data_IF_380427843836
#
_entry.id   IF_380427843836
#
_cell.length_a   1.000
_cell.length_b   1.000
_cell.length_c   1.000
_cell.angle_alpha   90.00
_cell.angle_beta   90.00
_cell.angle_gamma   90.00
#
_symmetry.space_group_name_H-M   'P 1'
#
loop_
_entity.id
_entity.type
_entity.pdbx_description
1 polymer ?
#
# COMPACT_ATOMS: atom_id res chain seq x y z
N UNK A 1 38.43 23.01 24.18
CA UNK A 1 38.28 24.45 24.57
C UNK A 1 40.08 24.21 24.77
N UNK A 2 40.74 24.75 24.16
CA UNK A 2 42.19 25.20 24.00
C UNK A 2 42.51 26.82 23.17
N UNK A 3 42.57 27.70 24.07
CA UNK A 3 42.65 29.23 23.27
C UNK A 3 43.95 29.12 22.50
N UNK A 4 43.81 29.44 21.15
CA UNK A 4 44.58 29.61 20.19
C UNK A 4 43.84 30.40 19.19
N UNK A 5 44.39 32.10 19.55
CA UNK A 5 43.36 33.28 18.92
C UNK A 5 44.02 32.93 17.20
N UNK A 6 42.82 32.75 16.13
CA UNK A 6 43.44 32.86 14.58
C UNK A 6 43.26 31.64 13.96
N UNK A 7 43.28 30.60 14.86
CA UNK A 7 43.20 29.14 13.79
C UNK A 7 41.81 28.80 14.05
N UNK A 8 40.70 28.30 13.49
CA UNK A 8 39.62 27.11 13.11
C UNK A 8 39.93 25.93 13.35
N UNK A 9 39.05 25.80 14.61
CA UNK A 9 39.42 24.63 15.47
C UNK A 9 38.52 23.63 15.15
N UNK A 10 37.49 23.57 14.09
CA UNK A 10 36.07 22.75 14.34
C UNK A 10 35.50 23.60 13.03
N UNK A 11 35.03 23.07 11.64
CA UNK A 11 34.15 23.03 10.76
C UNK A 11 33.23 22.01 10.69
N UNK A 12 32.22 22.36 10.86
CA UNK A 12 30.63 21.37 10.81
C UNK A 12 30.02 21.38 9.43
N UNK A 13 29.97 20.96 8.57
CA UNK A 13 29.03 20.94 7.19
C UNK A 13 27.84 19.79 7.17
N UNK A 14 27.14 20.36 7.14
CA UNK A 14 25.76 19.22 7.82
C UNK A 14 25.12 19.45 6.06
N UNK A 15 25.03 18.46 5.60
CA UNK A 15 24.55 18.04 3.91
C UNK A 15 23.41 17.58 4.10
N UNK A 16 22.22 18.15 3.59
CA UNK A 16 20.68 17.28 3.45
C UNK A 16 20.87 15.86 2.45
N UNK A 17 21.13 14.47 2.46
CA UNK A 17 21.38 13.75 1.45
C UNK A 17 20.78 12.53 2.32
N UNK A 18 19.70 11.94 0.66
CA UNK A 18 18.98 10.70 1.12
C UNK A 18 20.32 9.59 0.63
N UNK A 19 21.10 9.60 0.91
CA UNK A 19 22.21 9.01 -0.29
C UNK A 19 23.15 9.34 -0.68
N UNK A 20 23.88 10.18 -0.23
CA UNK A 20 25.54 10.47 0.05
C UNK A 20 26.16 9.39 0.50
N UNK A 21 27.32 9.36 -0.72
CA UNK A 21 28.34 8.42 0.45
C UNK A 21 29.39 8.93 0.86
N UNK A 22 29.08 9.03 1.90
CA UNK A 22 29.74 10.03 3.59
C UNK A 22 31.50 9.52 3.35
N UNK A 23 31.27 8.44 2.47
CA UNK A 23 33.07 7.94 2.70
C UNK A 23 33.78 8.46 1.63
N UNK A 24 33.20 8.56 1.03
CA UNK A 24 33.96 9.00 -0.34
C UNK A 24 34.43 10.75 -0.13
N UNK A 25 33.07 11.22 0.33
CA UNK A 25 33.37 12.86 0.71
C UNK A 25 34.55 12.85 1.96
N UNK A 26 34.29 12.23 2.57
CA UNK A 26 35.64 11.92 3.40
C UNK A 26 36.75 11.77 3.35
N UNK A 27 37.25 10.68 2.49
CA UNK A 27 38.87 10.27 1.84
C UNK A 27 38.98 11.48 1.06
N UNK A 28 37.97 12.04 0.09
CA UNK A 28 38.56 12.94 -0.57
C UNK A 28 39.23 14.59 -0.34
N UNK A 29 38.78 14.55 1.02
CA UNK A 29 38.88 15.89 2.04
C UNK A 29 40.15 15.35 2.78
N UNK A 30 39.90 14.72 3.18
CA UNK A 30 41.73 13.80 3.85
C UNK A 30 42.83 13.95 2.71
N UNK A 31 42.50 13.77 1.25
CA UNK A 31 43.82 13.62 0.25
C UNK A 31 44.15 15.40 0.43
N UNK A 32 42.92 16.35 0.03
CA UNK A 32 43.57 17.54 -0.04
C UNK A 32 44.30 18.32 1.32
N UNK A 33 43.96 18.03 2.43
CA UNK A 33 44.17 18.88 3.45
C UNK A 33 44.98 17.82 4.96
N UNK A 34 45.67 17.68 4.56
CA UNK A 34 46.95 16.76 5.66
C UNK A 34 46.91 17.12 7.19
N UNK A 35 46.09 18.07 7.71
CA UNK A 35 46.10 18.25 9.22
C UNK A 35 44.52 18.51 9.47
N UNK A 36 43.55 17.30 8.88
CA UNK A 36 41.90 17.14 9.27
C UNK A 36 41.66 15.81 9.59
N UNK A 37 41.18 15.57 10.71
CA UNK A 37 40.86 13.97 11.43
C UNK A 37 39.22 14.06 10.80
N UNK A 38 38.50 13.54 9.30
CA UNK A 38 37.11 13.64 9.17
C UNK A 38 36.15 12.49 10.00
N UNK A 39 35.54 12.95 11.16
CA UNK A 39 34.79 11.97 11.70
C UNK A 39 33.42 12.15 11.33
N UNK A 40 33.28 11.18 10.72
CA UNK A 40 31.57 10.95 10.08
C UNK A 40 30.22 10.16 11.31
N UNK A 41 29.72 11.48 11.09
CA UNK A 41 28.43 10.88 12.46
C UNK A 41 27.46 10.49 11.68
N UNK A 42 27.62 8.98 11.58
CA UNK A 42 26.92 8.11 11.17
C UNK A 42 26.02 7.63 12.12
N UNK A 43 26.62 7.49 13.35
CA UNK A 43 25.96 6.42 14.47
C UNK A 43 24.70 6.73 14.73
N UNK A 44 24.33 8.15 15.25
CA UNK A 44 23.13 8.55 15.82
C UNK A 44 21.82 8.39 14.81
N UNK A 45 22.18 8.59 13.35
CA UNK A 45 21.24 8.43 12.29
C UNK A 45 20.78 6.74 12.15
N UNK A 46 21.78 6.16 11.97
CA UNK A 46 21.39 4.39 12.38
C UNK A 46 20.64 3.82 13.07
N UNK A 47 20.90 4.48 14.51
CA UNK A 47 20.04 3.95 15.20
C UNK A 47 18.75 3.97 15.39
N UNK A 48 18.11 5.47 14.99
CA UNK A 48 16.44 6.19 14.72
C UNK A 48 16.22 5.22 13.01
N UNK A 49 17.21 5.39 12.19
CA UNK A 49 16.49 4.10 11.01
C UNK A 49 16.57 2.58 11.27
N UNK A 50 17.13 2.12 12.40
CA UNK A 50 16.51 0.99 12.88
C UNK A 50 15.68 1.23 13.22
N UNK A 51 15.02 1.76 14.31
CA UNK A 51 13.65 2.02 14.57
C UNK A 51 12.87 2.19 13.71
N UNK A 52 13.07 2.77 12.12
CA UNK A 52 12.09 3.34 11.39
C UNK A 52 11.99 1.99 10.47
N UNK A 53 12.86 1.31 10.55
CA UNK A 53 12.64 -0.19 9.64
C UNK A 53 11.82 -0.84 10.48
N UNK A 54 11.77 -0.74 11.53
CA UNK A 54 10.72 -2.01 12.01
C UNK A 54 9.73 -1.79 12.67
N UNK A 55 9.12 -0.42 12.60
CA UNK A 55 7.57 0.22 12.75
C UNK A 55 7.63 0.42 11.19
N UNK A 56 8.00 0.36 10.00
CA UNK A 56 7.72 0.16 8.54
C UNK A 56 7.37 -1.73 8.61
N UNK A 57 8.64 -2.36 9.27
CA UNK A 57 8.07 -4.16 8.69
C UNK A 57 6.39 -4.57 9.44
N UNK A 58 6.96 -3.66 11.00
CA UNK A 58 5.65 -4.22 11.65
C UNK A 58 4.07 -3.48 10.46
N UNK A 59 4.17 -2.35 10.32
CA UNK A 59 3.37 -2.19 9.55
C UNK A 59 2.63 -2.80 7.87
N UNK A 60 3.91 -3.22 7.41
CA UNK A 60 3.28 -3.65 6.42
C UNK A 60 2.89 -5.28 6.99
N UNK A 61 3.06 -6.06 7.55
CA UNK A 61 2.35 -7.15 8.15
C UNK A 61 1.37 -6.75 8.54
N UNK A 62 0.65 -6.07 9.03
CA UNK A 62 -0.77 -5.61 9.43
C UNK A 62 -1.22 -5.56 8.44
N UNK A 63 -0.83 -4.44 7.42
CA UNK A 63 -1.36 -4.35 6.16
C UNK A 63 -1.74 -5.87 4.87
N UNK A 64 -0.96 -6.81 5.24
CA UNK A 64 -1.13 -8.17 4.69
C UNK A 64 -1.97 -8.44 5.47
N UNK A 65 -2.46 -8.32 6.41
CA UNK A 65 -3.47 -9.13 7.20
C UNK A 65 -4.37 -8.76 7.04
N UNK A 66 -4.60 -7.09 7.48
CA UNK A 66 -5.97 -6.35 6.36
C UNK A 66 -6.06 -6.73 5.29
N UNK A 67 -5.26 -7.26 4.43
CA UNK A 67 -5.76 -7.41 3.16
C UNK A 67 -5.89 -8.92 2.79
N UNK A 68 -5.58 -9.66 3.71
CA UNK A 68 -5.89 -11.13 3.67
C UNK A 68 -7.91 -11.09 4.32
N UNK A 69 -8.06 -10.14 5.47
CA UNK A 69 -9.27 -10.04 5.37
C UNK A 69 -10.18 -9.26 4.68
N UNK A 70 -10.01 -8.07 4.08
CA UNK A 70 -10.69 -7.72 2.74
C UNK A 70 -10.91 -8.92 1.83
N UNK A 71 -10.00 -9.75 1.58
CA UNK A 71 -10.72 -10.61 0.02
C UNK A 71 -11.34 -11.65 0.53
N UNK A 72 -11.27 -12.17 2.21
CA UNK A 72 -12.34 -12.87 2.72
C UNK A 72 -13.60 -12.00 2.66
N UNK A 73 -13.55 -11.24 3.19
CA UNK A 73 -14.67 -10.15 2.93
C UNK A 73 -15.77 -10.27 1.46
N UNK A 74 -14.64 -9.57 0.39
CA UNK A 74 -15.55 -9.32 -0.65
C UNK A 74 -15.65 -10.81 -1.08
N UNK A 75 -15.07 -11.64 -0.92
CA UNK A 75 -14.89 -13.23 -1.75
C UNK A 75 -16.50 -13.73 -0.88
N UNK A 76 -16.61 -13.63 0.70
CA UNK A 76 -18.37 -13.79 1.30
C UNK A 76 -19.30 -12.63 0.80
N UNK A 77 -19.45 -12.18 0.78
CA UNK A 77 -20.26 -10.92 0.06
C UNK A 77 -20.49 -11.19 -1.43
N UNK A 78 -19.18 -11.52 -1.90
CA UNK A 78 -19.98 -12.02 -3.67
C UNK A 78 -20.24 -13.53 -3.82
N UNK A 79 -19.97 -14.25 -2.66
CA UNK A 79 -20.41 -15.50 -2.96
C UNK A 79 -21.96 -15.62 -2.30
N UNK A 80 -22.49 -14.48 -1.56
CA UNK A 80 -24.12 -14.42 -0.97
C UNK A 80 -24.69 -14.01 -2.08
N UNK A 81 -24.08 -13.20 -3.05
CA UNK A 81 -24.73 -12.25 -4.33
C UNK A 81 -24.98 -12.98 -5.19
N UNK A 82 -24.07 -14.45 -5.53
CA UNK A 82 -23.98 -15.29 -6.41
C UNK A 82 -25.17 -16.15 -6.39
N UNK A 83 -25.89 -16.64 -4.76
CA UNK A 83 -26.10 -17.28 -4.25
C UNK A 83 -27.90 -17.14 -4.47
N UNK A 84 -28.15 -15.45 -3.75
CA UNK A 84 -29.20 -14.84 -4.36
C UNK A 84 -29.70 -14.71 -5.76
N UNK A 85 -28.56 -14.63 -6.64
CA UNK A 85 -29.01 -14.38 -7.87
C UNK A 85 -28.79 -15.62 -8.65
N UNK A 86 -29.08 -16.66 -8.35
CA UNK A 86 -29.00 -18.09 -8.48
C UNK A 86 -30.03 -18.53 -10.01
N UNK A 87 -31.34 -17.99 -9.60
CA UNK A 87 -32.27 -18.22 -10.19
C UNK A 87 -32.25 -17.05 -11.81
N UNK A 88 -31.81 -15.88 -11.93
CA UNK A 88 -31.12 -15.07 -12.66
C UNK A 88 -30.17 -15.47 -13.89
N UNK A 89 -29.22 -16.15 -13.41
CA UNK A 89 -28.13 -16.52 -13.59
C UNK A 89 -28.32 -17.86 -14.28
N UNK A 90 -29.60 -19.26 -14.02
CA UNK A 90 -29.91 -20.04 -14.38
C UNK A 90 -30.79 -19.62 -15.95
N UNK A 91 -31.29 -18.65 -15.85
CA UNK A 91 -32.09 -18.65 -16.83
C UNK A 91 -31.54 -17.76 -17.63
N UNK A 92 -30.40 -16.65 -17.75
CA UNK A 92 -29.24 -16.46 -18.71
C UNK A 92 -28.78 -17.33 -19.06
N UNK A 93 -28.13 -18.30 -18.20
CA UNK A 93 -27.50 -19.39 -19.38
C UNK A 93 -28.61 -20.10 -20.21
N UNK A 94 -30.03 -20.19 -19.95
CA UNK A 94 -31.26 -21.14 -20.25
C UNK A 94 -31.14 -20.47 -21.84
N UNK A 95 -31.34 -19.04 -21.80
CA UNK A 95 -31.39 -18.05 -23.47
C UNK A 95 -30.26 -18.64 -24.19
N UNK A 96 -28.98 -19.23 -23.38
CA UNK A 96 -27.55 -19.21 -24.37
C UNK A 96 -26.27 -18.01 -24.12
N UNK A 97 -26.55 -17.35 -22.56
CA UNK A 97 -25.76 -16.53 -22.25
C UNK A 97 -24.09 -17.13 -22.86
N UNK A 98 -23.34 -16.20 -22.70
CA UNK A 98 -21.91 -16.94 -22.97
C UNK A 98 -21.46 -16.70 -21.97
N UNK A 99 -20.37 -17.43 -20.92
CA UNK A 99 -19.72 -17.60 -19.70
C UNK A 99 -18.86 -16.46 -19.78
N UNK A 100 -18.29 -15.74 -20.90
CA UNK A 100 -17.40 -14.46 -20.60
C UNK A 100 -18.63 -13.38 -20.19
N UNK A 101 -19.83 -13.45 -20.52
CA UNK A 101 -20.84 -12.31 -20.12
C UNK A 101 -21.29 -12.58 -18.68
N UNK A 102 -21.11 -13.48 -18.21
CA UNK A 102 -21.35 -13.84 -16.51
C UNK A 102 -20.22 -13.23 -15.97
N UNK A 103 -18.61 -13.88 -16.64
CA UNK A 103 -17.84 -13.40 -16.10
C UNK A 103 -17.26 -11.54 -15.97
N UNK A 104 -17.58 -11.00 -16.91
CA UNK A 104 -17.63 -9.84 -17.19
C UNK A 104 -18.10 -9.02 -16.04
N UNK A 105 -19.76 -9.29 -15.82
CA UNK A 105 -20.65 -8.95 -14.90
C UNK A 105 -20.10 -8.65 -13.32
N UNK A 106 -19.62 -9.87 -13.15
CA UNK A 106 -19.28 -9.83 -11.82
C UNK A 106 -17.73 -9.26 -11.88
N UNK A 107 -16.75 -9.07 -12.48
CA UNK A 107 -15.75 -8.54 -13.06
C UNK A 107 -15.81 -6.82 -12.56
N UNK A 108 -17.18 -6.35 -13.42
CA UNK A 108 -17.36 -4.86 -13.51
C UNK A 108 -17.55 -4.65 -11.93
N UNK A 109 -18.69 -5.50 -10.99
CA UNK A 109 -19.02 -5.65 -9.77
C UNK A 109 -17.70 -5.35 -9.34
N UNK A 110 -16.86 -6.11 -9.16
CA UNK A 110 -15.46 -6.12 -8.45
C UNK A 110 -14.96 -4.64 -8.48
N UNK A 111 -15.00 -4.30 -9.92
CA UNK A 111 -13.75 -3.34 -9.76
C UNK A 111 -14.76 -2.23 -9.35
N UNK A 112 -16.20 -1.96 -9.45
CA UNK A 112 -16.90 -1.00 -8.98
C UNK A 112 -16.82 -0.82 -7.10
N UNK A 113 -17.09 -2.10 -6.77
CA UNK A 113 -16.34 -2.03 -4.97
C UNK A 113 -15.01 -1.40 -5.03
N UNK A 114 -13.86 -2.04 -5.49
CA UNK A 114 -12.85 -1.93 -5.50
C UNK A 114 -12.66 -0.39 -5.93
N UNK A 115 -13.08 0.47 -6.77
CA UNK A 115 -13.21 1.81 -7.29
C UNK A 115 -13.05 2.37 -6.00
N UNK A 116 -14.37 2.12 -5.21
CA UNK A 116 -15.54 2.66 -4.11
C UNK A 116 -14.43 2.68 -3.09
N UNK A 117 -13.79 1.84 -2.44
CA UNK A 117 -13.19 0.76 -1.71
C UNK A 117 -12.14 2.10 -1.59
N UNK A 118 -11.32 1.94 -2.64
CA UNK A 118 -10.38 2.50 -3.09
C UNK A 118 -10.23 4.06 -2.82
N UNK A 119 -11.20 4.91 -3.29
CA UNK A 119 -11.35 6.20 -2.89
C UNK A 119 -11.54 6.06 -1.28
N UNK A 120 -12.57 6.04 -0.76
CA UNK A 120 -13.34 5.74 0.49
C UNK A 120 -11.39 5.29 1.63
N UNK A 121 -10.93 4.42 1.30
CA UNK A 121 -9.53 3.77 1.67
C UNK A 121 -8.87 5.27 1.43
N UNK A 122 -8.76 5.71 0.50
CA UNK A 122 -7.71 6.41 0.58
C UNK A 122 -7.75 8.02 1.17
N UNK A 123 -9.48 8.35 1.16
CA UNK A 123 -9.55 9.60 2.28
C UNK A 123 -9.68 9.35 3.65
N UNK A 124 -10.20 8.26 3.91
CA UNK A 124 -9.81 7.56 5.62
C UNK A 124 -8.17 7.93 5.73
N UNK A 125 -7.57 7.28 5.19
CA UNK A 125 -6.34 6.74 5.28
C UNK A 125 -5.68 8.55 5.59
N UNK A 126 -6.11 9.30 3.99
CA UNK A 126 -5.13 10.69 4.37
C UNK A 126 -5.67 11.62 5.61
N UNK A 127 -6.97 11.42 5.76
CA UNK A 127 -7.36 12.00 6.99
C UNK A 127 -6.87 11.89 8.47
N UNK A 128 -7.03 9.66 8.84
CA UNK A 128 -6.55 9.28 9.94
C UNK A 128 -5.08 9.88 9.91
N UNK A 129 -4.11 9.82 9.12
CA UNK A 129 -2.41 10.18 9.03
C UNK A 129 -2.20 11.88 9.30
N UNK A 130 -3.40 12.11 8.60
CA UNK A 130 -3.04 13.98 9.21
C UNK A 130 -3.29 14.22 10.69
N UNK A 131 -4.24 13.81 10.86
CA UNK A 131 -5.07 13.59 12.59
C UNK A 131 -3.66 12.80 13.39
N UNK A 132 -2.74 12.09 13.49
CA UNK A 132 -2.26 11.52 13.95
C UNK A 132 -0.91 12.32 13.68
N UNK A 133 -0.24 12.97 12.20
CA UNK A 133 0.41 13.91 12.09
C UNK A 133 0.85 14.89 12.58
N UNK A 134 -0.14 15.14 13.27
CA UNK A 134 -0.37 16.69 13.75
C UNK A 134 -0.53 16.56 15.48
N UNK A 135 -0.95 15.31 15.95
CA UNK A 135 -0.78 15.13 17.36
C UNK A 135 0.13 14.71 18.18
N UNK A 136 1.35 13.80 16.81
CA UNK A 136 2.18 13.26 17.75
C UNK A 136 3.49 13.83 17.14
N UNK A 137 3.96 14.37 16.09
CA UNK A 137 4.95 14.88 15.08
C UNK A 137 5.12 16.52 15.24
N UNK A 138 3.88 17.17 15.18
CA UNK A 138 3.77 18.05 15.05
C UNK A 138 4.09 19.01 13.18
N UNK A 139 4.03 17.68 12.43
CA UNK A 139 4.87 17.82 11.30
C UNK A 139 3.54 17.14 10.78
N UNK A 140 2.92 18.43 9.42
CA UNK A 140 2.07 18.07 8.37
C UNK A 140 2.47 16.68 7.58
N UNK A 141 1.80 15.90 7.40
CA UNK A 141 2.27 14.49 6.41
C UNK A 141 1.96 15.31 5.28
N UNK A 142 2.90 15.40 4.35
CA UNK A 142 2.79 15.71 2.94
C UNK A 142 1.85 14.08 2.23
N UNK A 143 0.37 15.01 1.94
CA UNK A 143 0.10 14.05 0.92
C UNK A 143 -0.02 14.24 -0.57
N UNK A 144 0.52 12.97 -1.42
CA UNK A 144 0.92 13.22 -2.74
C UNK A 144 -0.17 12.67 -3.27
N UNK A 145 -0.85 13.44 -3.81
CA UNK A 145 -1.88 13.32 -4.90
C UNK A 145 -2.21 11.94 -5.81
N UNK A 146 -0.50 11.81 -6.46
CA UNK A 146 0.06 10.80 -7.42
C UNK A 146 -0.04 9.40 -6.54
N UNK A 147 -0.31 9.19 -5.14
CA UNK A 147 -0.38 8.03 -4.91
C UNK A 147 -1.84 7.75 -4.83
N UNK A 148 -2.68 8.56 -5.45
CA UNK A 148 -4.21 8.18 -5.53
C UNK A 148 -4.42 6.62 -6.57
N UNK A 149 -4.09 7.46 -7.86
CA UNK A 149 -4.11 6.14 -8.72
C UNK A 149 -3.56 4.59 -8.05
N UNK A 150 -2.70 5.14 -7.68
CA UNK A 150 -1.76 3.66 -7.04
C UNK A 150 -2.62 2.80 -5.86
N UNK A 151 -3.00 3.77 -5.01
CA UNK A 151 -4.17 2.89 -3.75
C UNK A 151 -5.50 2.25 -4.82
N UNK A 152 -6.03 2.96 -5.66
CA UNK A 152 -7.03 2.81 -6.43
C UNK A 152 -7.09 1.36 -7.20
N UNK A 153 -5.78 1.38 -7.81
CA UNK A 153 -5.46 0.31 -8.74
C UNK A 153 -5.09 -0.84 -7.89
N UNK A 154 -4.85 -0.60 -6.50
CA UNK A 154 -4.51 -1.93 -4.95
C UNK A 154 -5.73 -2.39 -5.37
N UNK A 155 -6.31 -1.64 -5.06
CA UNK A 155 -7.74 -1.84 -4.11
C UNK A 155 -8.65 -2.50 -5.27
N UNK A 156 -8.81 -1.94 -6.86
CA UNK A 156 -9.24 -2.87 -7.78
C UNK A 156 -8.82 -4.18 -7.88
N UNK A 157 -7.38 -4.32 -7.93
CA UNK A 157 -6.53 -5.37 -7.88
C UNK A 157 -7.03 -6.73 -7.45
N UNK A 158 -6.70 -6.17 -6.01
CA UNK A 158 -7.61 -7.06 -4.34
C UNK A 158 -8.84 -7.46 -4.71
N UNK A 159 -9.84 -6.39 -4.98
CA UNK A 159 -11.10 -6.97 -5.58
C UNK A 159 -11.59 -7.97 -6.68
N UNK A 160 -10.65 -7.49 -7.55
CA UNK A 160 -10.72 -8.75 -8.58
C UNK A 160 -10.60 -9.93 -8.51
N UNK A 161 -9.14 -9.99 -7.89
CA UNK A 161 -8.38 -11.20 -7.05
C UNK A 161 -9.23 -12.31 -5.74
N UNK A 162 -10.00 -11.60 -5.17
CA UNK A 162 -11.00 -11.68 -4.16
C UNK A 162 -12.34 -12.42 -5.13
N UNK A 163 -12.26 -11.80 -5.99
CA UNK A 163 -14.05 -12.09 -6.52
C UNK A 163 -13.76 -13.41 -7.75
N UNK A 164 -12.74 -14.14 -8.66
CA UNK A 164 -11.99 -15.33 -8.77
C UNK A 164 -12.99 -16.56 -8.28
N UNK A 165 -12.63 -16.82 -6.94
CA UNK A 165 -13.85 -18.17 -6.62
C UNK A 165 -14.95 -17.97 -6.26
N UNK A 166 -15.90 -17.32 -6.12
CA UNK A 166 -17.14 -16.64 -6.23
C UNK A 166 -17.82 -16.45 -7.85
N UNK A 167 -16.99 -15.79 -8.74
CA UNK A 167 -16.85 -15.82 -10.25
C UNK A 167 -17.23 -17.37 -11.18
N UNK A 168 -16.38 -18.27 -10.41
CA UNK A 168 -16.31 -19.78 -10.37
C UNK A 168 -16.97 -20.54 -10.38
N UNK A 169 -17.73 -20.41 -8.91
CA UNK A 169 -18.85 -21.10 -8.43
C UNK A 169 -20.34 -20.37 -9.38
N UNK A 170 -20.84 -19.26 -9.73
CA UNK A 170 -21.53 -18.81 -10.52
C UNK A 170 -21.51 -19.25 -12.07
N UNK A 171 -20.43 -19.67 -12.52
CA UNK A 171 -20.43 -20.14 -14.08
C UNK A 171 -20.37 -21.83 -13.52
N UNK A 172 -20.57 -22.14 -12.58
CA UNK A 172 -20.78 -23.55 -12.71
C UNK A 172 -22.25 -24.18 -12.15
N UNK A 173 -23.14 -22.84 -11.60
CA UNK A 173 -24.72 -23.24 -11.64
C UNK A 173 -25.41 -23.57 -12.90
N UNK A 174 -25.70 -24.83 -13.02
CA UNK A 174 -26.88 -25.66 -13.82
C UNK A 174 -28.45 -25.31 -13.80
N UNK A 175 -28.72 -25.05 -15.35
CA UNK A 175 -29.84 -24.29 -15.11
C UNK A 175 -31.15 -25.10 -14.66
N UNK A 176 -31.08 -26.46 -15.23
CA UNK A 176 -31.58 -27.40 -15.14
C UNK A 176 -32.20 -27.65 -13.46
N UNK A 177 -31.27 -28.02 -12.75
CA UNK A 177 -31.82 -27.79 -10.95
C UNK A 177 -32.26 -26.70 -10.47
N UNK A 178 -31.79 -25.21 -10.86
CA UNK A 178 -32.37 -23.96 -10.56
C UNK A 178 -33.91 -23.81 -10.88
N UNK A 179 -34.05 -24.18 -12.07
CA UNK A 179 -35.38 -23.90 -12.73
C UNK A 179 -36.49 -25.18 -11.88
N UNK A 180 -35.91 -26.05 -11.58
CA UNK A 180 -36.62 -27.26 -10.68
C UNK A 180 -37.10 -26.77 -9.42
N UNK A 181 -36.58 -26.22 -8.68
CA UNK A 181 -37.22 -25.31 -7.56
C UNK A 181 -35.77 -25.87 -6.15
N UNK A 182 -35.47 -26.74 -6.63
CA UNK A 182 -34.76 -27.37 -5.66
C UNK A 182 -33.27 -26.76 -5.00
#
# INVERSE_FOLDING_TARGET
MSGREGKVHTVQVSALCTGCPVNVFAEEIEGEIEYVEARTVKQLVSAEMATLENFEGMMVMVTVVAMAASILGVTTTMTTSVIERRKEIGLMKALGAERMRITALFLVEASVIGVIGGILGFIAGVFLARAIGLSVFETAVATNIILLPIAIGISVAVAVLASIPPVRRALRVEPAIVLRGE
#
